data_IF_784669183329
#
_entry.id   IF_784669183329
#
_cell.length_a   1.000
_cell.length_b   1.000
_cell.length_c   1.000
_cell.angle_alpha   90.00
_cell.angle_beta   90.00
_cell.angle_gamma   90.00
#
_symmetry.space_group_name_H-M   'P 1'
#
loop_
_entity.id
_entity.type
_entity.pdbx_description
1 polymer ?
#
# COMPACT_ATOMS: atom_id res chain seq x y z
N UNK A 1 28.35 49.80 -10.29
CA UNK A 1 27.10 49.81 -11.29
C UNK A 1 26.54 48.30 -11.31
N UNK A 2 28.13 47.86 -11.66
CA UNK A 2 28.44 46.55 -12.06
C UNK A 2 28.11 45.28 -11.11
N UNK A 3 28.71 45.81 -9.22
CA UNK A 3 28.50 45.15 -8.69
C UNK A 3 26.81 44.87 -8.35
N UNK A 4 26.44 45.50 -8.09
CA UNK A 4 24.96 45.75 -7.97
C UNK A 4 23.77 44.52 -9.15
N UNK A 5 24.04 45.35 -10.07
CA UNK A 5 23.83 44.42 -11.35
C UNK A 5 23.98 42.31 -11.27
N UNK A 6 25.27 42.56 -10.82
CA UNK A 6 25.78 40.85 -10.27
C UNK A 6 24.85 40.42 -9.27
N UNK A 7 24.70 41.44 -8.10
CA UNK A 7 23.94 40.89 -6.88
C UNK A 7 22.19 40.54 -7.68
N UNK A 8 21.55 41.51 -8.27
CA UNK A 8 20.29 41.07 -9.30
C UNK A 8 20.38 39.82 -10.04
N UNK A 9 21.39 39.50 -11.00
CA UNK A 9 21.10 38.73 -11.16
C UNK A 9 21.67 37.10 -10.40
N UNK A 10 22.23 36.90 -9.41
CA UNK A 10 22.31 35.73 -9.00
C UNK A 10 20.83 35.78 -7.53
N UNK A 11 20.43 36.48 -7.64
CA UNK A 11 19.11 36.97 -6.70
C UNK A 11 17.77 36.19 -7.79
N UNK A 12 18.06 36.59 -9.23
CA UNK A 12 17.35 36.22 -9.91
C UNK A 12 17.53 34.22 -10.69
N UNK A 13 18.42 34.12 -10.14
CA UNK A 13 18.78 32.93 -10.45
C UNK A 13 18.96 32.31 -9.65
N UNK A 14 18.67 32.21 -8.02
CA UNK A 14 18.30 31.63 -7.31
C UNK A 14 16.46 31.53 -6.55
N UNK A 15 15.70 32.74 -7.23
CA UNK A 15 14.49 32.32 -7.51
C UNK A 15 14.16 31.43 -8.42
N UNK A 16 14.51 31.24 -9.10
CA UNK A 16 14.26 29.68 -10.76
C UNK A 16 14.84 28.59 -10.23
N UNK A 17 15.58 28.58 -9.48
CA UNK A 17 16.43 27.43 -8.45
C UNK A 17 14.86 26.72 -7.66
N UNK A 18 13.77 26.68 -8.61
CA UNK A 18 12.66 25.84 -7.90
C UNK A 18 13.17 24.35 -8.32
N UNK A 19 13.39 23.93 -7.20
CA UNK A 19 14.00 22.32 -6.92
C UNK A 19 12.68 21.32 -7.23
N UNK A 20 12.45 20.62 -8.76
CA UNK A 20 11.10 20.15 -8.61
C UNK A 20 11.66 18.91 -8.22
N UNK A 21 11.10 18.43 -6.75
CA UNK A 21 10.09 17.69 -5.97
C UNK A 21 9.94 16.23 -7.50
N UNK A 22 10.70 15.37 -7.63
CA UNK A 22 10.40 14.39 -7.97
C UNK A 22 9.18 13.68 -7.60
N UNK A 23 8.19 14.12 -8.00
CA UNK A 23 6.89 12.78 -7.86
C UNK A 23 6.78 11.71 -7.91
N UNK A 24 7.10 10.48 -7.06
CA UNK A 24 7.29 9.55 -7.44
C UNK A 24 5.68 8.94 -8.17
N UNK A 25 5.72 7.84 -8.54
CA UNK A 25 4.39 7.41 -8.78
C UNK A 25 4.65 5.87 -8.90
N UNK A 26 3.38 4.92 -8.49
CA UNK A 26 3.24 3.43 -8.59
C UNK A 26 2.20 3.45 -9.21
N UNK A 27 2.50 2.53 -10.46
CA UNK A 27 1.65 1.80 -11.41
C UNK A 27 0.89 0.83 -10.46
N UNK A 28 -0.83 0.77 -10.78
CA UNK A 28 -1.12 -0.63 -9.93
C UNK A 28 -2.16 -0.77 -10.88
N UNK A 29 -2.11 -2.09 -11.56
CA UNK A 29 -3.01 -2.86 -12.55
C UNK A 29 -3.70 -3.05 -11.48
N UNK A 30 -5.30 -2.71 -11.97
CA UNK A 30 -6.53 -3.72 -11.44
C UNK A 30 -7.52 -4.39 -12.56
N UNK A 31 -7.68 -5.41 -11.93
CA UNK A 31 -8.41 -6.42 -12.73
C UNK A 31 -9.96 -6.26 -12.46
N UNK A 32 -10.88 -6.47 -13.17
CA UNK A 32 -12.28 -6.88 -13.07
C UNK A 32 -12.73 -7.04 -11.54
N UNK A 33 -13.17 -6.82 -10.49
CA UNK A 33 -13.78 -6.83 -9.24
C UNK A 33 -12.59 -6.46 -8.39
N UNK A 34 -12.44 -7.54 -7.53
CA UNK A 34 -12.09 -6.81 -6.50
C UNK A 34 -9.83 -7.06 -6.26
N UNK A 35 -9.59 -6.16 -5.64
CA UNK A 35 -8.03 -6.28 -6.58
C UNK A 35 -7.64 -6.57 -4.99
N UNK A 36 -6.21 -6.87 -4.34
CA UNK A 36 -5.83 -6.96 -3.22
C UNK A 36 -4.45 -5.86 -3.70
N UNK A 37 -4.14 -4.39 -2.83
CA UNK A 37 -3.54 -3.46 -3.29
C UNK A 37 -2.38 -2.91 -2.18
N UNK A 38 -1.34 -2.93 -1.76
CA UNK A 38 -0.45 -2.18 -1.31
C UNK A 38 0.03 -1.23 -1.98
N UNK A 39 0.58 0.49 -1.25
CA UNK A 39 1.12 1.19 -1.54
C UNK A 39 2.47 1.15 -1.31
N UNK A 40 3.54 1.85 -2.24
CA UNK A 40 4.83 1.58 -2.06
C UNK A 40 5.66 3.03 -2.02
N UNK A 41 4.06 3.94 -1.75
CA UNK A 41 4.73 5.61 -1.64
C UNK A 41 3.90 5.76 -0.64
N UNK A 42 4.99 7.14 -0.97
CA UNK A 42 3.92 7.71 0.74
C UNK A 42 2.91 8.63 -0.43
N UNK A 43 1.87 8.44 0.59
CA UNK A 43 0.63 9.00 0.03
C UNK A 43 0.56 10.03 0.70
N UNK A 44 -0.37 11.31 -0.27
CA UNK A 44 -0.80 12.93 0.30
C UNK A 44 -2.24 12.74 -0.30
N UNK A 45 -2.65 11.57 -0.59
CA UNK A 45 -4.22 11.46 -1.23
C UNK A 45 -5.02 11.09 0.11
N UNK A 46 -6.20 12.00 0.02
CA UNK A 46 -7.20 10.92 0.55
C UNK A 46 -7.69 9.63 0.00
N UNK A 47 -8.92 9.32 0.70
CA UNK A 47 -9.18 8.14 -0.04
C UNK A 47 -10.30 8.59 -1.18
N UNK A 48 -11.05 9.72 -1.20
CA UNK A 48 -11.68 10.28 -2.30
C UNK A 48 -10.92 10.69 -3.30
N UNK A 49 -9.72 11.51 -3.08
CA UNK A 49 -8.74 12.05 -3.91
C UNK A 49 -8.45 10.38 -5.22
N UNK A 50 -8.01 9.43 -4.07
CA UNK A 50 -7.43 8.17 -4.58
C UNK A 50 -8.67 7.91 -5.94
N UNK A 51 -10.38 7.15 -5.21
CA UNK A 51 -11.08 7.02 -5.86
C UNK A 51 -11.36 7.81 -7.35
N UNK A 52 -11.00 9.07 -7.32
CA UNK A 52 -11.01 10.07 -8.13
C UNK A 52 -10.18 9.94 -9.12
N UNK A 53 -9.09 9.35 -8.72
CA UNK A 53 -7.95 9.22 -9.86
C UNK A 53 -8.13 8.48 -11.45
N UNK A 54 -9.14 7.63 -11.43
CA UNK A 54 -9.82 6.51 -12.30
C UNK A 54 -11.12 6.03 -11.85
N UNK A 55 -12.21 6.19 -12.85
CA UNK A 55 -13.28 6.24 -12.86
C UNK A 55 -13.63 4.61 -12.69
N UNK A 56 -12.55 3.79 -13.49
CA UNK A 56 -12.66 2.58 -12.77
C UNK A 56 -12.49 2.09 -11.39
N UNK A 57 -12.02 2.96 -10.05
CA UNK A 57 -12.42 2.47 -9.02
C UNK A 57 -13.67 3.30 -8.52
N UNK A 58 -14.44 1.56 -8.30
CA UNK A 58 -15.64 1.44 -7.85
C UNK A 58 -15.74 1.92 -6.15
N UNK A 59 -15.09 1.41 -4.99
CA UNK A 59 -14.33 1.12 -4.23
C UNK A 59 -13.33 1.03 -3.16
N UNK A 60 -12.68 1.86 -2.11
CA UNK A 60 -11.28 1.09 -1.75
C UNK A 60 -11.86 0.74 0.03
N UNK A 61 -11.43 -0.63 0.33
CA UNK A 61 -11.90 -0.75 1.80
C UNK A 61 -10.58 -0.86 2.22
N UNK A 62 -10.46 -0.84 3.45
CA UNK A 62 -9.29 -1.50 4.96
C UNK A 62 -10.17 -2.29 5.95
N UNK A 63 -8.99 -3.34 5.70
CA UNK A 63 -9.97 -4.05 7.28
C UNK A 63 -9.50 -3.57 8.60
N UNK A 64 -10.55 -2.89 9.36
CA UNK A 64 -9.84 -2.43 10.53
C UNK A 64 -10.00 -3.70 11.83
N UNK A 65 -8.96 -3.94 12.47
CA UNK A 65 -9.57 -4.81 13.42
C UNK A 65 -10.26 -4.39 14.51
N UNK A 66 -9.68 -3.21 14.80
CA UNK A 66 -10.89 -2.49 15.97
C UNK A 66 -12.32 -2.28 15.43
N UNK A 67 -12.48 -2.36 14.17
CA UNK A 67 -14.32 -2.52 13.67
C UNK A 67 -14.75 -4.08 13.98
N UNK A 68 -13.55 -4.65 13.41
CA UNK A 68 -14.25 -6.15 13.22
C UNK A 68 -14.94 -6.33 11.47
N UNK A 69 -14.93 -5.24 11.18
CA UNK A 69 -15.64 -5.34 9.82
C UNK A 69 -14.25 -4.32 8.53
N UNK A 70 -14.48 -4.20 7.12
CA UNK A 70 -13.72 -3.26 6.36
C UNK A 70 -14.70 -1.36 6.70
N UNK A 71 -13.75 -0.62 6.47
CA UNK A 71 -14.05 0.32 6.28
C UNK A 71 -13.95 0.72 4.76
N UNK A 72 -14.81 1.70 4.05
CA UNK A 72 -15.13 2.12 2.97
C UNK A 72 -14.98 3.32 2.51
N UNK A 73 -14.46 3.83 1.56
CA UNK A 73 -14.13 5.51 0.86
C UNK A 73 -15.58 5.63 0.90
N UNK A 74 -16.36 4.94 -0.20
CA UNK A 74 -17.94 5.01 -0.25
C UNK A 74 -18.78 5.23 0.90
N UNK A 75 -18.69 4.81 2.29
CA UNK A 75 -19.57 4.90 3.48
C UNK A 75 -18.52 5.64 3.93
N UNK A 76 -17.65 6.76 3.90
CA UNK A 76 -16.85 7.37 4.49
C UNK A 76 -16.38 7.42 5.33
N UNK A 77 -16.37 5.81 5.98
CA UNK A 77 -15.65 4.97 7.07
C UNK A 77 -14.23 5.29 7.35
N UNK A 78 -13.79 4.91 5.76
CA UNK A 78 -12.08 5.01 5.68
C UNK A 78 -11.40 6.73 4.95
N UNK A 79 -11.01 7.29 6.12
CA UNK A 79 -10.74 8.51 6.23
C UNK A 79 -9.21 9.05 6.05
N UNK A 80 -8.39 7.93 6.29
CA UNK A 80 -6.84 8.08 5.78
C UNK A 80 -6.11 6.97 5.27
N UNK A 81 -4.92 7.23 3.96
CA UNK A 81 -4.25 5.95 3.55
C UNK A 81 -3.24 6.44 4.06
N UNK A 82 -2.51 5.66 3.76
CA UNK A 82 -0.82 4.80 4.50
C UNK A 82 -0.33 3.82 3.67
N UNK A 83 0.79 3.97 3.57
CA UNK A 83 1.45 2.84 3.16
C UNK A 83 1.72 1.73 4.27
N UNK A 84 2.40 0.61 3.93
CA UNK A 84 2.88 -0.67 4.97
C UNK A 84 1.00 -1.16 5.74
N UNK A 85 -0.32 -0.79 4.35
CA UNK A 85 -1.17 -1.51 4.62
C UNK A 85 -1.63 -2.07 3.45
N UNK A 86 -2.80 -3.20 3.67
CA UNK A 86 -3.10 -3.68 2.58
C UNK A 86 -4.19 -2.94 2.20
N UNK A 87 -4.59 -2.51 1.33
CA UNK A 87 -5.76 -2.43 0.93
C UNK A 87 -7.25 -3.27 -0.45
N UNK A 88 -8.27 -3.18 -0.52
CA UNK A 88 -8.87 -4.17 -0.86
C UNK A 88 -9.52 -2.45 -2.19
N UNK A 89 -8.97 -2.92 -3.43
CA UNK A 89 -9.33 -2.15 -4.75
C UNK A 89 -10.71 -2.71 -5.41
N UNK A 90 -12.12 -2.13 -5.35
CA UNK A 90 -13.22 -2.75 -6.13
C UNK A 90 -13.05 -1.62 -7.57
N UNK A 91 -12.67 -2.45 -8.49
CA UNK A 91 -12.95 -2.23 -9.86
C UNK A 91 -14.23 -2.22 -10.63
N UNK A 92 -14.80 -1.62 -11.29
CA UNK A 92 -15.93 -1.68 -12.33
C UNK A 92 -15.81 -1.75 -13.68
N UNK A 93 -14.21 -2.03 -14.07
CA UNK A 93 -13.52 -1.95 -15.41
C UNK A 93 -13.92 -3.05 -15.98
N UNK A 94 -14.48 -3.31 -17.46
CA UNK A 94 -14.81 -5.07 -18.13
C UNK A 94 -13.48 -5.63 -18.31
N UNK A 95 -12.25 -4.72 -18.04
CA UNK A 95 -11.24 -5.46 -18.32
C UNK A 95 -10.12 -5.39 -17.06
N UNK A 96 -8.52 -5.43 -17.69
CA UNK A 96 -7.36 -5.11 -16.68
C UNK A 96 -7.09 -3.38 -17.13
N UNK A 97 -6.87 -2.22 -16.07
CA UNK A 97 -7.13 -1.32 -16.29
C UNK A 97 -5.89 -0.53 -15.64
N UNK A 98 -4.96 0.11 -15.59
CA UNK A 98 -3.76 0.84 -15.07
C UNK A 98 -3.97 2.19 -14.44
N UNK A 99 -3.52 2.19 -13.24
CA UNK A 99 -3.65 3.55 -12.28
C UNK A 99 -2.11 3.91 -11.41
N UNK A 100 -1.85 5.27 -12.10
CA UNK A 100 -0.91 6.20 -11.80
C UNK A 100 -1.47 6.42 -10.10
N UNK A 101 -0.47 6.07 -8.98
CA UNK A 101 -1.10 6.89 -8.12
C UNK A 101 0.19 7.65 -7.46
N UNK A 102 0.16 8.81 -7.16
CA UNK A 102 1.13 9.65 -7.17
C UNK A 102 1.82 9.74 -5.80
N UNK A 103 2.36 10.20 -5.61
CA UNK A 103 3.23 10.49 -4.05
C UNK A 103 4.92 10.20 -4.00
N UNK A 104 5.66 10.01 -3.08
CA UNK A 104 7.38 10.00 -2.33
C UNK A 104 7.44 8.89 -2.07
N UNK A 105 8.96 8.41 -2.84
CA UNK A 105 9.69 7.62 -2.22
C UNK A 105 9.46 7.87 -0.53
N UNK A 106 9.22 6.35 -0.44
CA UNK A 106 9.56 6.01 1.32
C UNK A 106 10.90 5.53 1.98
N UNK A 107 11.41 6.97 2.20
CA UNK A 107 12.85 6.76 2.86
C UNK A 107 12.89 5.52 3.75
N UNK A 108 12.44 5.43 4.67
CA UNK A 108 11.91 4.40 5.92
C UNK A 108 10.89 4.08 6.29
N UNK A 109 10.33 2.40 5.75
CA UNK A 109 9.35 1.64 6.21
C UNK A 109 9.76 1.68 8.18
N UNK A 110 8.97 1.90 8.42
CA UNK A 110 9.13 1.58 9.99
C UNK A 110 8.21 0.31 9.92
N UNK A 111 8.52 -0.52 11.29
CA UNK A 111 8.50 -2.11 11.27
C UNK A 111 6.58 -1.90 11.28
N UNK A 112 6.40 -3.04 10.71
CA UNK A 112 5.01 -3.77 10.74
C UNK A 112 4.04 -4.10 11.90
N UNK A 113 3.42 -3.24 12.80
CA UNK A 113 2.81 -3.36 13.58
C UNK A 113 1.47 -4.31 14.00
N UNK A 114 1.69 -5.57 13.91
CA UNK A 114 0.10 -6.44 14.39
C UNK A 114 -0.77 -6.24 15.41
N UNK A 115 -1.55 -5.90 14.72
CA UNK A 115 -2.78 -6.07 16.19
C UNK A 115 -3.17 -7.56 16.70
N UNK A 116 -3.97 -7.86 17.78
CA UNK A 116 -4.70 -8.70 17.97
C UNK A 116 -5.39 -9.72 17.17
N UNK A 117 -5.50 -10.72 16.66
CA UNK A 117 -6.80 -10.98 15.89
C UNK A 117 -5.88 -10.59 14.29
N UNK A 118 -7.35 -10.97 13.21
CA UNK A 118 -6.88 -10.87 11.71
C UNK A 118 -6.50 -9.36 11.35
N UNK A 119 -5.09 -9.17 10.46
CA UNK A 119 -4.57 -8.23 9.91
C UNK A 119 -4.53 -8.72 8.47
N UNK A 120 -4.95 -7.47 7.47
CA UNK A 120 -4.97 -7.30 6.23
C UNK A 120 -3.52 -6.06 6.01
N UNK A 121 -2.22 -7.04 5.58
CA UNK A 121 -1.06 -6.09 5.79
C UNK A 121 -0.91 -6.25 4.23
N UNK A 122 0.21 -5.00 4.02
CA UNK A 122 0.59 -4.56 2.87
C UNK A 122 1.99 -4.60 2.70
N UNK A 123 3.29 -5.22 1.82
CA UNK A 123 4.21 -5.10 2.24
C UNK A 123 4.81 -4.13 1.20
N UNK A 124 5.43 -2.87 1.80
CA UNK A 124 5.55 -1.62 1.18
C UNK A 124 6.85 -1.85 0.34
N UNK A 125 7.97 -2.48 0.63
CA UNK A 125 8.91 -2.97 0.57
C UNK A 125 8.91 -4.63 0.32
N UNK A 126 9.88 -5.37 -0.63
CA UNK A 126 10.11 -6.58 -0.75
C UNK A 126 10.59 -6.91 1.04
N UNK A 127 10.12 -7.37 1.78
CA UNK A 127 11.47 -8.20 2.49
C UNK A 127 12.31 -9.01 2.15
N UNK A 128 13.40 -9.31 2.75
CA UNK A 128 14.67 -10.55 2.63
C UNK A 128 13.51 -11.96 2.41
N UNK A 129 13.47 -12.80 1.01
CA UNK A 129 13.03 -13.65 1.00
C UNK A 129 12.77 -14.39 1.84
N UNK A 130 11.65 -14.42 2.84
CA UNK A 130 11.70 -15.51 3.94
C UNK A 130 10.74 -16.49 3.55
N UNK A 131 10.49 -17.79 4.18
CA UNK A 131 9.48 -18.56 3.99
C UNK A 131 8.66 -18.29 5.18
N UNK A 132 6.93 -18.52 4.93
CA UNK A 132 5.78 -18.48 5.87
C UNK A 132 6.31 -18.77 7.27
N UNK A 133 6.80 -20.02 7.26
CA UNK A 133 7.12 -21.23 8.56
C UNK A 133 8.37 -20.63 9.17
N UNK A 134 9.04 -20.18 8.43
CA UNK A 134 10.58 -19.10 9.12
C UNK A 134 9.42 -17.68 9.97
N UNK A 135 9.02 -16.74 9.65
CA UNK A 135 8.03 -15.67 10.02
C UNK A 135 7.63 -16.56 11.30
N UNK A 136 6.84 -17.33 11.18
CA UNK A 136 5.56 -17.60 12.04
C UNK A 136 6.70 -18.56 13.15
N UNK A 137 7.61 -19.03 12.99
CA UNK A 137 8.47 -19.29 14.55
C UNK A 137 9.35 -18.05 14.53
N UNK A 138 9.39 -17.26 13.71
CA UNK A 138 9.92 -16.05 14.95
C UNK A 138 9.26 -15.09 15.25
N UNK A 139 7.70 -15.49 15.06
CA UNK A 139 6.70 -14.43 15.50
C UNK A 139 5.69 -15.40 16.40
N UNK A 140 5.47 -15.84 17.50
CA UNK A 140 4.90 -17.27 18.29
C UNK A 140 3.28 -16.89 17.69
N UNK A 141 3.34 -15.20 18.17
CA UNK A 141 1.82 -14.98 17.77
C UNK A 141 1.14 -14.69 16.73
N UNK A 142 1.76 -15.09 15.42
CA UNK A 142 1.62 -15.57 14.71
C UNK A 142 0.67 -16.92 14.26
N UNK A 143 0.07 -16.96 14.14
CA UNK A 143 -0.99 -18.13 14.19
C UNK A 143 -1.41 -18.59 12.42
N UNK A 144 -1.40 -17.71 11.73
CA UNK A 144 -1.63 -18.41 10.32
C UNK A 144 -1.33 -16.94 9.49
N UNK A 145 -0.59 -17.12 8.15
CA UNK A 145 -0.25 -16.77 6.88
C UNK A 145 -0.90 -16.66 5.96
N UNK A 146 -1.72 -15.83 5.37
CA UNK A 146 -2.75 -16.01 3.89
C UNK A 146 -2.19 -14.89 2.94
N UNK A 147 -1.95 -15.25 1.72
CA UNK A 147 -0.93 -14.86 1.04
C UNK A 147 -1.97 -14.52 -0.63
N UNK A 148 -2.53 -13.90 -0.96
CA UNK A 148 -3.21 -13.55 -2.47
C UNK A 148 -2.12 -13.67 -3.20
N UNK A 149 -2.21 -15.31 -4.12
CA UNK A 149 -1.59 -15.69 -5.10
C UNK A 149 -2.20 -15.14 -6.32
N UNK A 150 -1.99 -13.47 -6.88
CA UNK A 150 -2.45 -13.55 -8.85
C UNK A 150 -2.84 -14.31 -9.80
N UNK A 151 -1.44 -15.24 -9.88
CA UNK A 151 -1.72 -16.36 -10.59
C UNK A 151 -2.30 -17.87 -10.18
N UNK A 152 -2.66 -18.24 -8.90
CA UNK A 152 -3.27 -18.89 -8.83
C UNK A 152 -4.77 -18.84 -8.62
N UNK A 153 -5.41 -17.47 -8.54
CA UNK A 153 -6.19 -17.20 -8.17
C UNK A 153 -7.10 -17.22 -6.73
N UNK A 154 -6.09 -18.04 -5.83
CA UNK A 154 -6.72 -18.23 -4.20
C UNK A 154 -5.59 -17.45 -3.73
N UNK A 155 -5.84 -17.93 -2.11
CA UNK A 155 -4.94 -17.97 -1.55
C UNK A 155 -4.26 -18.67 -1.29
N UNK A 156 -2.44 -18.48 -0.90
CA UNK A 156 -1.51 -19.72 0.17
C UNK A 156 -1.66 -19.50 1.12
N UNK A 157 -1.55 -20.33 2.06
CA UNK A 157 -1.98 -20.25 3.76
C UNK A 157 -1.09 -21.39 3.71
N UNK A 158 -0.85 -20.85 5.55
CA UNK A 158 -0.22 -21.59 6.72
C UNK A 158 -0.40 -21.04 7.57
N UNK A 159 -0.71 -22.24 8.58
CA UNK A 159 -1.40 -21.59 9.94
C UNK A 159 -0.62 -22.87 10.84
N UNK A 160 -0.93 -22.79 12.01
CA UNK A 160 -0.23 -23.16 12.99
C UNK A 160 -1.39 -24.51 13.72
N UNK A 161 -0.36 -25.90 13.63
CA UNK A 161 -1.61 -26.78 14.17
C UNK A 161 -1.71 -26.78 15.85
N UNK A 162 -2.12 -28.10 16.60
CA UNK A 162 -2.52 -27.95 17.64
C UNK A 162 -1.03 -27.99 18.31
N UNK A 163 0.13 -28.61 17.83
CA UNK A 163 1.36 -28.49 18.56
C UNK A 163 2.21 -27.39 18.28
N UNK A 164 1.96 -26.67 17.57
CA UNK A 164 2.13 -24.79 17.43
C UNK A 164 3.24 -24.93 16.44
N UNK A 165 3.06 -26.25 15.43
CA UNK A 165 3.87 -26.10 14.24
C UNK A 165 3.22 -25.55 12.68
N UNK A 166 4.05 -24.87 12.19
CA UNK A 166 3.50 -24.07 10.89
C UNK A 166 3.35 -25.16 9.64
N UNK A 167 2.06 -25.38 9.16
CA UNK A 167 1.70 -26.22 8.08
C UNK A 167 1.08 -25.50 6.82
N UNK A 168 1.57 -25.56 5.83
CA UNK A 168 0.67 -25.70 4.82
C UNK A 168 -0.33 -26.09 4.31
N UNK A 169 -1.38 -25.61 4.09
CA UNK A 169 -2.80 -26.41 3.75
C UNK A 169 -2.91 -25.98 2.39
N UNK A 170 -2.85 -24.71 1.83
CA UNK A 170 -3.27 -24.48 -0.41
C UNK A 170 -1.77 -23.99 -0.39
N UNK A 171 -1.32 -24.37 -1.81
CA UNK A 171 -0.34 -23.33 -2.67
C UNK A 171 -0.63 -24.02 -3.83
#
# INVERSE_FOLDING_TARGET
>A
MLKRTLIAIALIFILFSCASAQTASQTITLKPGFNFVSFTVTLSLTPQQLKALNSAIEDVYLFSAAAGSFLSVSEGTLTSLAAGKGYIVKSSAGSDTTVSVPGDLLADISNINLKQGFNLVGFSKMPVTLKFSELMNAHSMIKGVYKWAPSAGSFISVIKNDSGVPVQLDG
#
